data_IF_613124409178
#
_entry.id   IF_613124409178
#
_cell.length_a   1.000
_cell.length_b   1.000
_cell.length_c   1.000
_cell.angle_alpha   90.00
_cell.angle_beta   90.00
_cell.angle_gamma   90.00
#
_symmetry.space_group_name_H-M   'P 1'
#
loop_
_entity.id
_entity.type
_entity.pdbx_description
1 polymer ?
#
# COMPACT_ATOMS: atom_id res chain seq x y z
N UNK A 1 -9.75 -40.79 27.68
CA UNK A 1 -8.39 -39.81 27.03
C UNK A 1 -9.13 -39.56 25.21
N UNK A 2 -9.46 -40.64 24.63
CA UNK A 2 -9.97 -39.99 23.56
C UNK A 2 -10.96 -39.44 23.29
N UNK A 3 -12.05 -39.55 24.32
CA UNK A 3 -13.37 -38.35 24.16
C UNK A 3 -12.66 -36.91 24.86
N UNK A 4 -12.17 -36.89 25.54
CA UNK A 4 -11.51 -35.38 25.93
C UNK A 4 -10.45 -34.89 24.82
N UNK A 5 -9.30 -35.46 24.18
CA UNK A 5 -8.65 -35.00 23.06
C UNK A 5 -9.82 -34.82 21.83
N UNK A 6 -10.77 -35.65 21.84
CA UNK A 6 -11.49 -35.21 20.37
C UNK A 6 -12.55 -33.84 21.05
N UNK A 7 -12.96 -33.82 22.06
CA UNK A 7 -13.88 -32.81 22.82
C UNK A 7 -12.98 -31.26 22.94
N UNK A 8 -11.39 -31.31 23.14
CA UNK A 8 -10.97 -30.04 22.71
C UNK A 8 -10.59 -29.73 21.69
N UNK A 9 -10.19 -31.09 20.72
CA UNK A 9 -10.30 -30.45 19.02
C UNK A 9 -11.07 -29.81 18.63
N UNK A 10 -12.36 -30.46 18.78
CA UNK A 10 -13.54 -29.81 18.17
C UNK A 10 -13.53 -28.50 18.75
N UNK A 11 -14.12 -28.54 19.92
CA UNK A 11 -13.63 -27.26 20.58
C UNK A 11 -13.15 -25.96 20.16
N UNK A 12 -11.87 -26.10 19.97
CA UNK A 12 -10.41 -25.14 20.04
C UNK A 12 -10.90 -25.00 18.48
N UNK A 13 -10.44 -25.87 18.11
CA UNK A 13 -10.97 -25.63 16.36
C UNK A 13 -11.78 -25.30 15.61
N UNK A 14 -13.05 -25.48 16.22
CA UNK A 14 -14.85 -25.21 15.29
C UNK A 14 -14.78 -23.90 16.60
N UNK A 15 -14.69 -23.67 17.15
CA UNK A 15 -14.41 -22.07 18.20
C UNK A 15 -13.83 -21.21 17.13
N UNK A 16 -12.83 -21.24 17.36
CA UNK A 16 -11.56 -20.41 16.02
C UNK A 16 -12.45 -20.18 15.17
N UNK A 17 -12.76 -21.26 14.33
CA UNK A 17 -13.19 -20.82 13.24
C UNK A 17 -14.51 -20.30 12.86
N UNK A 18 -15.48 -20.88 13.83
CA UNK A 18 -16.37 -19.72 13.88
C UNK A 18 -16.34 -18.60 13.80
N UNK A 19 -15.30 -17.95 14.99
CA UNK A 19 -15.55 -16.66 15.74
C UNK A 19 -14.62 -15.96 14.30
N UNK A 20 -13.92 -16.81 13.26
CA UNK A 20 -13.34 -15.87 12.02
C UNK A 20 -14.00 -15.77 10.94
N UNK A 21 -15.09 -16.68 10.72
CA UNK A 21 -16.83 -16.17 10.24
C UNK A 21 -17.22 -15.01 10.64
N UNK A 22 -17.18 -15.23 11.53
CA UNK A 22 -18.85 -13.84 12.12
C UNK A 22 -17.50 -12.80 11.44
N UNK A 23 -16.27 -12.22 12.75
CA UNK A 23 -15.49 -11.33 11.98
C UNK A 23 -15.18 -10.73 10.53
N UNK A 24 -15.32 -11.96 9.75
CA UNK A 24 -15.45 -12.02 8.14
C UNK A 24 -16.73 -11.47 7.67
N UNK A 25 -17.81 -11.67 8.06
CA UNK A 25 -19.31 -11.40 7.86
C UNK A 25 -19.28 -10.12 8.39
N UNK A 26 -19.11 -9.56 9.82
CA UNK A 26 -19.27 -8.16 10.09
C UNK A 26 -18.23 -7.14 9.26
N UNK A 27 -17.02 -7.82 8.53
CA UNK A 27 -16.19 -6.92 7.46
C UNK A 27 -16.77 -7.01 6.19
N UNK A 28 -17.44 -7.69 5.96
CA UNK A 28 -18.47 -7.65 5.20
C UNK A 28 -19.63 -6.60 4.86
N UNK A 29 -20.38 -6.64 5.89
CA UNK A 29 -21.00 -5.52 6.48
C UNK A 29 -20.62 -4.30 6.18
N UNK A 30 -19.68 -4.17 6.92
CA UNK A 30 -19.23 -2.55 6.83
C UNK A 30 -18.74 -2.56 5.39
N UNK A 31 -18.36 -3.04 4.83
CA UNK A 31 -17.56 -2.99 3.57
C UNK A 31 -18.61 -2.01 2.59
N UNK A 32 -19.78 -3.48 2.84
CA UNK A 32 -21.08 -2.74 2.11
C UNK A 32 -21.87 -1.51 2.51
N UNK A 33 -21.75 -0.89 3.88
CA UNK A 33 -22.36 0.32 4.59
C UNK A 33 -21.65 1.54 3.54
N UNK A 34 -20.36 0.94 4.27
CA UNK A 34 -18.96 1.80 3.00
C UNK A 34 -19.51 2.48 1.90
N UNK A 35 -19.50 1.52 1.38
CA UNK A 35 -20.21 1.46 -0.40
C UNK A 35 -21.45 1.92 -0.46
N UNK A 36 -22.55 1.95 0.36
CA UNK A 36 -23.64 2.74 0.21
C UNK A 36 -23.76 4.15 0.56
N UNK A 37 -22.89 4.23 1.63
CA UNK A 37 -22.61 5.64 2.67
C UNK A 37 -21.99 6.69 1.53
N UNK A 38 -20.99 6.08 0.99
CA UNK A 38 -20.02 6.98 0.17
C UNK A 38 -20.06 6.71 -1.88
N UNK A 39 -20.54 5.51 -1.85
CA UNK A 39 -21.01 4.89 -3.53
C UNK A 39 -22.67 5.81 -4.06
N UNK A 40 -23.47 6.09 -3.28
CA UNK A 40 -24.51 7.12 -3.34
C UNK A 40 -24.41 8.33 -3.03
N UNK A 41 -23.32 9.10 -2.60
CA UNK A 41 -22.51 10.04 -3.02
C UNK A 41 -21.14 10.27 -4.19
N UNK A 42 -21.14 9.43 -4.97
CA UNK A 42 -19.91 9.33 -5.39
C UNK A 42 -20.04 9.40 -7.15
N UNK A 43 -20.91 10.26 -7.67
CA UNK A 43 -21.47 11.00 -8.81
C UNK A 43 -20.48 11.49 -9.55
N UNK A 44 -18.66 11.60 -8.33
CA UNK A 44 -17.84 12.33 -9.06
C UNK A 44 -16.43 12.30 -8.19
N UNK A 45 -16.06 11.05 -8.00
CA UNK A 45 -15.30 10.22 -7.86
C UNK A 45 -14.34 9.36 -8.91
N UNK A 46 -14.48 9.56 -9.86
CA UNK A 46 -13.73 8.89 -10.80
C UNK A 46 -12.56 10.35 -11.68
N UNK A 47 -11.44 10.50 -10.44
CA UNK A 47 -10.15 10.89 -11.00
C UNK A 47 -8.89 10.66 -9.92
N UNK A 48 -8.63 9.57 -10.67
CA UNK A 48 -7.10 8.65 -10.31
C UNK A 48 -6.07 9.98 -10.90
N UNK A 49 -6.83 11.18 -11.34
CA UNK A 49 -5.69 12.07 -11.85
C UNK A 49 -5.72 13.41 -10.86
N UNK A 50 -4.36 13.85 -10.61
CA UNK A 50 -4.27 14.67 -8.88
C UNK A 50 -4.86 16.24 -9.35
N UNK A 51 -6.01 16.26 -9.03
CA UNK A 51 -7.09 17.05 -9.30
C UNK A 51 -6.74 18.64 -7.97
N UNK A 52 -5.88 19.22 -8.25
CA UNK A 52 -5.67 20.67 -7.95
C UNK A 52 -6.83 21.64 -7.61
N UNK A 53 -7.21 22.00 -6.71
CA UNK A 53 -8.04 23.35 -6.61
C UNK A 53 -7.47 24.57 -7.14
N UNK A 54 -7.55 25.23 -8.39
CA UNK A 54 -7.29 26.27 -8.57
C UNK A 54 -8.33 27.67 -8.65
N UNK A 55 -8.24 28.64 -7.68
CA UNK A 55 -9.32 29.73 -7.14
C UNK A 55 -8.58 30.44 -8.49
N UNK A 56 -9.58 31.27 -9.12
CA UNK A 56 -9.84 31.73 -10.55
C UNK A 56 -10.68 32.59 -10.06
N UNK A 57 -10.48 33.91 -9.06
CA UNK A 57 -10.84 35.29 -9.21
C UNK A 57 -12.47 35.09 -8.42
N UNK A 58 -13.55 34.21 -8.19
CA UNK A 58 -14.25 34.05 -7.74
C UNK A 58 -14.95 32.74 -7.56
N UNK A 59 -14.57 31.85 -8.67
CA UNK A 59 -14.69 30.56 -8.26
C UNK A 59 -13.73 29.40 -7.90
N UNK A 60 -13.71 28.22 -7.12
CA UNK A 60 -13.27 26.98 -6.80
C UNK A 60 -13.34 25.87 -7.73
N UNK A 61 -12.83 26.06 -9.16
CA UNK A 61 -12.38 25.10 -10.06
C UNK A 61 -11.48 23.81 -9.74
N UNK A 62 -12.18 22.33 -9.73
CA UNK A 62 -11.32 21.23 -9.64
C UNK A 62 -10.91 21.65 -11.19
N UNK A 63 -9.48 21.71 -11.44
CA UNK A 63 -8.80 21.12 -12.99
C UNK A 63 -8.41 19.99 -12.88
N UNK A 64 -8.19 19.12 -13.47
CA UNK A 64 -7.10 18.15 -13.83
C UNK A 64 -6.03 18.79 -13.49
N UNK A 65 -4.70 18.26 -12.40
CA UNK A 65 -3.21 18.51 -13.29
C UNK A 65 -2.95 17.65 -14.01
N UNK A 66 -3.04 17.89 -15.23
CA UNK A 66 -2.19 17.10 -16.05
C UNK A 66 -0.98 16.75 -15.71
N UNK A 67 -0.34 15.66 -15.37
CA UNK A 67 0.99 15.23 -14.71
C UNK A 67 2.07 15.33 -15.78
N UNK A 68 1.45 15.21 -17.56
CA UNK A 68 2.17 14.75 -18.08
C UNK A 68 2.52 16.16 -18.99
N UNK A 69 2.37 17.53 -17.99
CA UNK A 69 3.01 18.96 -18.39
C UNK A 69 3.65 19.16 -17.66
N UNK A 70 4.86 18.76 -17.68
CA UNK A 70 6.03 19.48 -16.66
C UNK A 70 6.44 20.84 -17.15
N UNK A 71 6.10 21.77 -16.80
CA UNK A 71 6.31 22.63 -16.54
C UNK A 71 8.01 23.23 -15.48
N UNK A 72 8.44 22.63 -16.12
CA UNK A 72 10.01 22.58 -15.71
C UNK A 72 11.17 22.82 -16.87
N UNK A 73 11.92 23.27 -16.72
CA UNK A 73 13.43 23.12 -17.74
C UNK A 73 14.25 22.06 -17.17
N UNK A 74 13.67 20.93 -17.00
CA UNK A 74 14.25 19.88 -16.50
C UNK A 74 14.88 19.33 -18.23
N UNK A 75 15.96 18.23 -18.64
CA UNK A 75 16.55 18.27 -19.41
C UNK A 75 15.43 16.81 -19.98
N UNK A 76 14.81 16.71 -21.09
CA UNK A 76 13.61 15.41 -21.54
C UNK A 76 14.34 13.98 -21.56
N UNK A 77 15.24 13.77 -21.72
CA UNK A 77 16.27 13.03 -21.36
C UNK A 77 16.46 12.03 -20.17
N UNK A 78 16.97 13.42 -19.44
CA UNK A 78 16.75 12.68 -17.76
C UNK A 78 15.21 12.17 -17.70
N UNK A 79 14.56 12.73 -17.53
CA UNK A 79 12.64 12.67 -17.36
C UNK A 79 12.01 11.19 -17.99
N UNK A 80 12.78 11.14 -19.37
CA UNK A 80 12.76 9.62 -19.64
C UNK A 80 13.60 8.71 -19.51
N UNK A 81 14.89 9.05 -18.85
CA UNK A 81 15.22 7.72 -18.42
C UNK A 81 14.89 7.32 -16.75
N UNK A 82 14.58 8.64 -16.22
CA UNK A 82 14.04 8.20 -14.84
C UNK A 82 12.69 7.54 -14.76
N UNK A 83 11.70 7.74 -15.92
CA UNK A 83 10.75 7.15 -16.54
C UNK A 83 10.54 5.62 -16.64
N UNK A 84 11.88 5.18 -17.28
CA UNK A 84 12.12 4.08 -17.29
C UNK A 84 12.08 3.01 -16.49
N UNK A 85 11.15 1.44 -16.34
CA UNK A 85 10.89 0.72 -15.47
C UNK A 85 12.12 -0.14 -15.39
N UNK A 86 13.24 -0.13 -15.89
CA UNK A 86 14.48 -0.50 -16.04
C UNK A 86 15.19 0.38 -14.87
N UNK A 87 15.04 1.77 -14.88
CA UNK A 87 16.10 2.75 -13.96
C UNK A 87 15.26 2.23 -12.36
N UNK A 88 14.04 2.71 -12.75
CA UNK A 88 13.39 1.84 -11.35
C UNK A 88 13.35 0.62 -10.79
N UNK A 89 13.78 -0.48 -11.51
CA UNK A 89 14.12 -1.71 -10.87
C UNK A 89 15.79 -2.26 -10.28
N UNK A 90 16.40 -1.04 -11.48
CA UNK A 90 17.91 -1.23 -10.91
C UNK A 90 17.89 -0.35 -9.58
N UNK A 91 17.71 0.54 -9.09
CA UNK A 91 17.49 0.94 -8.45
C UNK A 91 16.66 0.54 -6.87
N UNK A 92 15.83 -0.18 -7.10
CA UNK A 92 15.32 -1.23 -6.23
C UNK A 92 16.45 -2.43 -6.01
N UNK A 93 17.15 -2.76 -6.71
CA UNK A 93 17.83 -3.92 -6.89
C UNK A 93 19.29 -3.19 -5.71
N UNK A 94 19.61 -1.79 -5.84
CA UNK A 94 20.70 -1.39 -5.64
C UNK A 94 20.09 -1.16 -3.93
N UNK A 95 18.91 -0.55 -3.44
CA UNK A 95 18.39 -0.51 -1.88
C UNK A 95 18.26 -1.89 -1.51
N UNK A 96 17.75 -3.06 -2.56
CA UNK A 96 18.21 -4.42 -1.78
C UNK A 96 19.40 -4.78 -1.01
N UNK A 97 20.13 -4.59 -2.39
CA UNK A 97 22.10 -4.90 -2.20
C UNK A 97 22.80 -4.55 -0.70
N UNK A 98 21.94 -2.88 -0.81
CA UNK A 98 22.10 -2.10 0.69
C UNK A 98 21.48 -3.12 2.08
N UNK A 99 20.49 -3.24 1.73
CA UNK A 99 19.88 -3.80 2.67
C UNK A 99 19.98 -4.94 3.06
N UNK A 100 20.38 -6.07 2.55
CA UNK A 100 21.10 -7.36 2.71
C UNK A 100 22.77 -7.12 3.39
N UNK A 101 23.33 -6.46 2.94
CA UNK A 101 25.07 -5.74 3.44
C UNK A 101 24.53 -5.29 5.06
N UNK A 102 23.57 -4.18 4.48
CA UNK A 102 23.34 -4.02 6.32
C UNK A 102 22.98 -5.08 7.20
N UNK A 103 22.10 -6.10 6.79
CA UNK A 103 21.31 -7.52 7.59
C UNK A 103 22.67 -8.26 7.38
N UNK A 104 23.90 -8.51 6.61
CA UNK A 104 24.91 -8.82 6.74
C UNK A 104 25.99 -8.66 7.92
N UNK A 105 25.85 -7.58 7.89
CA UNK A 105 27.19 -7.29 9.04
C UNK A 105 26.52 -7.97 10.45
N UNK A 106 27.47 -9.29 10.83
CA UNK A 106 27.42 -9.61 11.47
C UNK A 106 28.04 -9.52 12.62
N UNK A 107 28.22 -8.32 14.09
CA UNK A 107 29.09 -8.07 14.70
C UNK A 107 29.79 -8.93 15.21
N UNK A 108 31.00 -9.01 15.13
CA UNK A 108 32.39 -10.06 15.78
C UNK A 108 32.69 -9.39 16.54
N UNK A 109 32.20 -9.64 18.01
CA UNK A 109 32.65 -9.43 19.09
C UNK A 109 33.83 -9.62 19.65
N UNK A 110 35.01 -10.53 18.95
CA UNK A 110 36.28 -11.12 19.25
C UNK A 110 37.51 -10.21 18.71
N UNK A 111 36.95 -9.41 17.50
CA UNK A 111 38.08 -9.19 17.40
C UNK A 111 38.44 -8.04 18.05
N UNK A 112 39.36 -7.35 19.37
CA UNK A 112 39.94 -6.42 19.81
C UNK A 112 40.88 -6.26 18.30
N UNK A 113 41.42 -5.38 18.21
CA UNK A 113 42.34 -4.82 17.09
C UNK A 113 43.19 -4.04 17.83
N UNK A 114 44.88 -4.14 17.66
CA UNK A 114 45.55 -3.52 18.45
C UNK A 114 45.69 -2.60 17.17
#
# INVERSE_FOLDING_TARGET
YLYFVSLIFFLAWLVKNVFIAVIIETFAEIRVQFQQMWGSRGGTAESDASQVIQNDGGSWRLVMVDENKTSGLAPLIFQRVLRSNLFHTFILLLVLVDALTAASLRFDHHTKKP
#
